data_IF_216105713570
#
_entry.id   IF_216105713570
#
_cell.length_a   1.000
_cell.length_b   1.000
_cell.length_c   1.000
_cell.angle_alpha   90.00
_cell.angle_beta   90.00
_cell.angle_gamma   90.00
#
_symmetry.space_group_name_H-M   'P 1'
#
loop_
_entity.id
_entity.type
_entity.pdbx_description
1 polymer ?
#
# COMPACT_ATOMS: atom_id res chain seq x y z
N UNK A 1 11.60 -32.05 -26.49
CA UNK A 1 10.70 -31.17 -26.39
C UNK A 1 10.63 -29.52 -25.87
N UNK A 2 11.22 -28.79 -26.79
CA UNK A 2 11.26 -27.99 -26.82
C UNK A 2 9.69 -26.95 -26.16
N UNK A 3 9.81 -26.76 -24.88
CA UNK A 3 8.90 -25.88 -24.58
C UNK A 3 8.86 -24.38 -24.89
N UNK A 4 8.17 -23.11 -25.80
CA UNK A 4 8.41 -22.32 -26.06
C UNK A 4 8.73 -21.07 -24.86
N UNK A 5 10.01 -20.36 -25.22
CA UNK A 5 10.69 -19.45 -25.26
C UNK A 5 9.42 -18.19 -24.37
N UNK A 6 8.53 -18.16 -24.94
CA UNK A 6 7.51 -17.39 -24.91
C UNK A 6 6.17 -18.80 -24.34
N UNK A 7 5.64 -18.30 -23.16
CA UNK A 7 4.70 -18.87 -22.63
C UNK A 7 3.56 -17.67 -22.55
N UNK A 8 2.39 -18.43 -22.75
CA UNK A 8 1.15 -17.22 -22.61
C UNK A 8 0.03 -18.11 -22.45
N UNK A 9 -1.11 -17.10 -21.77
CA UNK A 9 -2.13 -17.50 -21.50
C UNK A 9 -3.07 -16.69 -20.43
N UNK A 10 -3.67 -17.19 -20.05
CA UNK A 10 -5.12 -16.41 -18.89
C UNK A 10 -5.10 -17.67 -17.92
N UNK A 11 -4.51 -16.33 -16.71
CA UNK A 11 -4.50 -16.70 -15.28
C UNK A 11 -5.62 -16.09 -14.55
N UNK A 12 -6.22 -16.47 -13.38
CA UNK A 12 -7.27 -15.44 -12.77
C UNK A 12 -5.97 -15.12 -11.29
N UNK A 13 -5.91 -14.18 -11.45
CA UNK A 13 -4.99 -13.44 -10.26
C UNK A 13 -5.36 -12.73 -9.21
N UNK A 14 -5.34 -13.37 -7.70
CA UNK A 14 -5.92 -12.37 -6.76
C UNK A 14 -5.34 -11.08 -6.99
N UNK A 15 -6.62 -9.83 -6.67
CA UNK A 15 -6.38 -8.44 -6.82
C UNK A 15 -6.41 -8.42 -5.73
N UNK A 16 -8.02 -8.04 -4.82
CA UNK A 16 -7.98 -8.08 -3.43
C UNK A 16 -9.49 -8.36 -2.92
N UNK A 17 -9.88 -8.25 -1.88
CA UNK A 17 -11.05 -8.77 -1.15
C UNK A 17 -12.34 -8.58 -2.07
N UNK A 18 -12.54 -7.32 -2.72
CA UNK A 18 -13.99 -6.81 -3.45
C UNK A 18 -13.95 -7.24 -4.54
N UNK A 19 -12.67 -7.24 -5.26
CA UNK A 19 -12.94 -8.18 -6.59
C UNK A 19 -12.50 -9.37 -7.02
N UNK A 20 -11.68 -10.32 -5.74
CA UNK A 20 -11.22 -11.55 -5.67
C UNK A 20 -10.19 -12.03 -6.96
N UNK A 21 -10.63 -13.05 -7.54
CA UNK A 21 -9.51 -13.48 -8.47
C UNK A 21 -9.84 -13.27 -10.02
N UNK A 22 -9.46 -12.36 -10.58
CA UNK A 22 -9.63 -10.97 -11.95
C UNK A 22 -8.58 -12.13 -13.39
N UNK A 23 -9.52 -12.13 -14.01
CA UNK A 23 -8.83 -12.90 -15.52
C UNK A 23 -7.91 -11.75 -16.05
N UNK A 24 -6.83 -12.61 -16.33
CA UNK A 24 -5.31 -11.54 -16.57
C UNK A 24 -4.71 -12.52 -17.72
N UNK A 25 -4.22 -11.60 -19.07
CA UNK A 25 -3.83 -12.55 -19.73
C UNK A 25 -1.78 -12.56 -19.30
N UNK A 26 -1.26 -13.50 -19.13
CA UNK A 26 0.23 -13.59 -18.78
C UNK A 26 0.85 -13.78 -19.78
N UNK A 27 1.97 -13.47 -19.99
CA UNK A 27 3.01 -13.65 -20.89
C UNK A 27 4.25 -13.94 -20.18
N UNK A 28 5.10 -14.92 -20.16
CA UNK A 28 6.39 -15.36 -19.86
C UNK A 28 7.44 -15.56 -21.17
N UNK A 29 8.12 -14.56 -20.78
CA UNK A 29 9.14 -14.06 -22.22
C UNK A 29 10.83 -13.34 -21.69
N UNK A 30 11.61 -14.66 -21.56
CA UNK A 30 12.80 -13.74 -21.64
C UNK A 30 13.01 -13.84 -20.51
N UNK A 31 12.58 -15.04 -19.68
CA UNK A 31 12.61 -14.85 -17.65
C UNK A 31 11.81 -14.06 -17.10
N UNK A 32 10.68 -13.16 -17.61
CA UNK A 32 10.30 -11.95 -16.93
C UNK A 32 8.71 -12.76 -17.30
N UNK A 33 8.06 -12.86 -16.77
CA UNK A 33 6.70 -13.01 -16.38
C UNK A 33 5.77 -11.31 -16.47
N UNK A 34 4.91 -11.47 -17.03
CA UNK A 34 4.42 -9.90 -17.41
C UNK A 34 2.59 -10.11 -17.39
N UNK A 35 1.95 -9.04 -17.00
CA UNK A 35 0.67 -9.82 -17.43
C UNK A 35 -0.10 -8.36 -17.54
N UNK A 36 -1.56 -8.38 -18.49
CA UNK A 36 -2.08 -7.48 -19.23
C UNK A 36 -4.05 -7.67 -18.72
N UNK A 37 -4.80 -6.80 -18.34
CA UNK A 37 -6.09 -6.40 -18.27
C UNK A 37 -6.45 -7.54 -19.50
N UNK A 38 -6.19 -7.65 -20.72
CA UNK A 38 -6.75 -8.03 -21.76
C UNK A 38 -5.88 -8.64 -22.87
N UNK A 39 -5.91 -9.22 -23.71
CA UNK A 39 -5.19 -10.09 -25.14
C UNK A 39 -4.78 -8.51 -25.92
N UNK A 40 -6.20 -7.76 -25.98
CA UNK A 40 -5.48 -6.81 -26.89
C UNK A 40 -5.08 -5.53 -26.59
N UNK A 41 -5.27 -5.42 -25.19
CA UNK A 41 -4.58 -4.36 -24.21
C UNK A 41 -3.31 -4.58 -24.54
N UNK A 42 -2.12 -5.46 -24.87
CA UNK A 42 -0.72 -5.77 -25.03
C UNK A 42 -0.27 -4.42 -25.59
N UNK A 43 -0.73 -3.43 -26.27
CA UNK A 43 0.09 -2.69 -27.05
C UNK A 43 0.17 -1.19 -26.12
N UNK A 44 -0.85 -1.24 -25.03
CA UNK A 44 -1.20 -0.07 -24.38
C UNK A 44 -0.81 -0.18 -23.02
N UNK A 45 -0.69 -0.92 -22.10
CA UNK A 45 -0.47 -0.80 -20.59
C UNK A 45 0.05 -2.33 -20.34
N UNK A 46 1.17 -2.97 -19.98
CA UNK A 46 1.84 -3.50 -19.04
C UNK A 46 1.16 -3.46 -17.43
N UNK A 47 1.17 -4.42 -16.53
CA UNK A 47 0.29 -4.12 -15.43
C UNK A 47 1.48 -4.53 -14.28
N UNK A 48 2.03 -5.14 -14.74
CA UNK A 48 2.84 -5.37 -14.19
C UNK A 48 3.96 -6.85 -14.49
N UNK A 49 5.63 -7.12 -13.89
CA UNK A 49 6.36 -7.65 -14.47
C UNK A 49 7.35 -8.35 -12.84
N UNK A 50 7.44 -9.97 -13.19
CA UNK A 50 8.48 -10.63 -12.26
C UNK A 50 8.92 -11.25 -13.13
N UNK A 51 10.53 -10.85 -12.44
CA UNK A 51 11.80 -11.65 -13.25
C UNK A 51 11.36 -13.17 -12.24
N UNK A 52 11.49 -14.17 -12.90
CA UNK A 52 11.16 -15.77 -12.54
C UNK A 52 12.51 -16.05 -12.32
N UNK A 53 13.79 -15.66 -11.94
CA UNK A 53 15.64 -15.85 -12.36
C UNK A 53 15.21 -15.47 -10.79
N UNK A 54 14.54 -15.19 -9.81
CA UNK A 54 14.54 -14.81 -8.35
C UNK A 54 13.54 -15.53 -7.53
N UNK A 55 12.54 -15.89 -8.93
CA UNK A 55 11.32 -16.17 -8.13
C UNK A 55 11.12 -17.42 -7.67
N UNK A 56 10.41 -18.01 -6.02
CA UNK A 56 9.78 -19.05 -5.66
C UNK A 56 8.74 -19.41 -6.18
N UNK A 57 8.37 -20.57 -6.47
CA UNK A 57 7.06 -20.72 -6.82
C UNK A 57 6.45 -22.32 -6.08
N UNK A 58 5.58 -21.53 -5.21
CA UNK A 58 4.71 -22.43 -3.84
C UNK A 58 3.40 -23.50 -4.86
N UNK A 59 3.44 -24.25 -5.04
CA UNK A 59 2.07 -25.09 -5.33
C UNK A 59 1.17 -25.26 -3.74
N UNK A 60 -0.28 -24.99 -3.68
CA UNK A 60 -0.63 -24.33 -2.97
C UNK A 60 -2.18 -25.72 -2.96
N UNK A 61 -2.67 -26.17 -4.53
CA UNK A 61 -3.68 -26.88 -4.44
C UNK A 61 -3.47 -27.38 -6.03
N UNK A 62 -4.65 -28.07 -6.13
CA UNK A 62 -5.20 -28.54 -7.82
C UNK A 62 -4.90 -27.69 -8.91
N UNK A 63 -4.82 -26.38 -8.52
CA UNK A 63 -5.43 -25.11 -9.55
C UNK A 63 -4.65 -23.91 -9.40
N UNK A 64 -4.10 -24.05 -7.83
CA UNK A 64 -3.86 -22.62 -7.17
C UNK A 64 -1.79 -22.73 -7.03
N UNK A 65 -1.64 -21.79 -7.31
CA UNK A 65 0.32 -21.65 -7.20
C UNK A 65 0.60 -20.04 -7.01
N UNK A 66 1.69 -20.09 -5.84
CA UNK A 66 1.81 -18.86 -6.00
C UNK A 66 3.37 -18.54 -6.21
N UNK A 67 3.11 -17.28 -6.63
CA UNK A 67 4.76 -16.80 -7.43
C UNK A 67 5.41 -15.81 -6.07
N UNK A 68 6.63 -15.92 -5.58
CA UNK A 68 7.17 -14.91 -4.44
C UNK A 68 8.18 -14.74 -4.79
N UNK A 69 8.66 -13.27 -5.35
CA UNK A 69 9.83 -12.76 -6.09
C UNK A 69 9.84 -11.21 -4.70
N UNK A 70 11.26 -11.64 -4.16
CA UNK A 70 11.59 -10.89 -2.79
C UNK A 70 9.75 -9.93 -2.06
N UNK A 71 9.42 -8.77 -2.34
CA UNK A 71 8.53 -8.24 -1.96
C UNK A 71 7.14 -8.51 -2.80
N UNK A 72 6.90 -9.31 -3.81
CA UNK A 72 5.88 -9.23 -4.41
C UNK A 72 5.32 -10.54 -4.59
N UNK A 73 4.23 -10.84 -4.36
CA UNK A 73 3.14 -12.12 -4.01
C UNK A 73 2.27 -12.47 -5.10
N UNK A 74 2.23 -13.17 -6.49
CA UNK A 74 0.93 -13.27 -7.33
C UNK A 74 0.18 -15.05 -6.61
N UNK A 75 -1.03 -14.27 -6.22
CA UNK A 75 -1.65 -15.88 -6.06
C UNK A 75 -2.40 -15.99 -7.20
N UNK A 76 -2.00 -16.77 -7.83
CA UNK A 76 -2.60 -17.54 -9.44
C UNK A 76 -3.64 -19.07 -9.41
N UNK A 77 -4.25 -18.81 -10.43
CA UNK A 77 -5.49 -19.79 -10.47
C UNK A 77 -4.94 -19.87 -11.79
N UNK A 78 -4.88 -21.36 -12.14
CA UNK A 78 -4.86 -22.08 -13.39
C UNK A 78 -6.75 -22.46 -13.95
N UNK A 79 -6.92 -22.89 -14.89
CA UNK A 79 -8.43 -23.11 -15.25
C UNK A 79 -8.50 -24.68 -15.35
N UNK A 80 -6.59 -25.28 -14.71
CA UNK A 80 -7.12 -26.93 -14.72
C UNK A 80 -5.37 -27.20 -13.97
N UNK A 81 -5.43 -28.64 -13.74
CA UNK A 81 -4.35 -28.82 -12.74
C UNK A 81 -3.19 -29.20 -14.05
N UNK A 82 -3.61 -29.59 -14.86
CA UNK A 82 -2.74 -29.45 -16.01
C UNK A 82 -2.13 -28.43 -16.63
N UNK A 83 -3.10 -27.27 -16.72
CA UNK A 83 -2.79 -25.95 -17.06
C UNK A 83 -1.73 -25.29 -16.32
N UNK A 84 -2.06 -25.77 -14.57
CA UNK A 84 -1.27 -25.42 -13.56
C UNK A 84 0.73 -25.33 -13.65
N UNK A 85 0.38 -27.40 -13.90
CA UNK A 85 1.37 -27.70 -14.33
C UNK A 85 2.17 -26.81 -15.23
N UNK A 86 1.49 -26.70 -16.72
CA UNK A 86 2.29 -26.32 -17.51
C UNK A 86 2.54 -25.25 -17.28
N UNK A 87 2.21 -24.20 -16.57
CA UNK A 87 2.79 -22.75 -15.93
C UNK A 87 4.08 -23.01 -15.21
N UNK A 88 3.94 -23.85 -14.08
CA UNK A 88 5.04 -23.92 -12.72
C UNK A 88 6.10 -24.51 -13.67
N UNK A 89 6.02 -25.48 -14.69
CA UNK A 89 6.87 -26.13 -15.62
C UNK A 89 7.75 -24.94 -16.38
N UNK A 90 6.78 -24.29 -17.37
CA UNK A 90 7.39 -23.08 -17.83
C UNK A 90 8.40 -22.28 -16.72
N UNK A 91 7.59 -21.68 -15.78
CA UNK A 91 8.70 -20.72 -15.02
C UNK A 91 9.89 -21.61 -14.57
N UNK A 92 9.73 -22.14 -13.93
CA UNK A 92 11.00 -23.23 -13.46
C UNK A 92 12.06 -23.24 -14.71
N UNK A 93 11.50 -23.73 -15.80
CA UNK A 93 12.84 -23.88 -16.98
C UNK A 93 12.83 -22.36 -17.30
N UNK A 94 12.68 -21.00 -16.72
CA UNK A 94 12.89 -20.02 -17.33
C UNK A 94 13.50 -19.53 -16.40
N UNK A 95 13.45 -19.54 -14.81
CA UNK A 95 14.08 -19.67 -13.87
C UNK A 95 15.82 -20.03 -14.00
N UNK A 96 15.80 -21.68 -14.64
CA UNK A 96 17.10 -22.34 -14.66
C UNK A 96 17.95 -21.69 -15.79
N UNK A 97 17.13 -20.68 -16.75
CA UNK A 97 18.37 -20.88 -17.83
C UNK A 97 18.21 -19.14 -17.58
N UNK A 98 17.62 -18.09 -16.94
CA UNK A 98 18.22 -17.12 -16.70
C UNK A 98 19.77 -17.18 -15.45
N UNK A 99 19.69 -18.07 -14.79
CA UNK A 99 20.82 -18.17 -13.81
C UNK A 99 22.04 -18.43 -14.64
N UNK A 100 21.87 -19.25 -15.89
CA UNK A 100 22.95 -19.76 -16.77
C UNK A 100 24.27 -18.35 -17.30
N UNK A 101 22.63 -17.94 -18.03
CA UNK A 101 23.40 -15.88 -18.88
C UNK A 101 23.41 -14.78 -18.08
N UNK A 102 24.33 -14.50 -17.95
CA UNK A 102 24.21 -13.43 -16.62
C UNK A 102 25.15 -12.26 -17.49
N UNK A 103 25.12 -12.45 -19.03
CA UNK A 103 25.53 -11.59 -19.71
C UNK A 103 25.09 -10.50 -21.21
N UNK A 104 23.49 -10.27 -20.85
CA UNK A 104 22.62 -9.52 -21.41
C UNK A 104 21.78 -8.71 -20.65
N UNK A 105 22.06 -7.50 -20.79
CA UNK A 105 22.17 -6.49 -20.56
C UNK A 105 21.42 -5.46 -21.94
N UNK A 106 20.15 -5.27 -21.53
CA UNK A 106 19.66 -4.14 -22.63
C UNK A 106 18.51 -3.10 -22.26
N UNK A 107 18.79 -1.85 -22.17
CA UNK A 107 19.18 -0.90 -21.51
C UNK A 107 17.38 -0.39 -21.84
N UNK A 108 16.92 0.27 -21.01
CA UNK A 108 15.06 0.97 -21.16
C UNK A 108 15.10 1.33 -19.66
N UNK A 109 15.79 2.77 -19.55
CA UNK A 109 15.39 3.69 -18.22
C UNK A 109 14.16 3.87 -18.17
N UNK A 110 13.50 3.53 -16.96
CA UNK A 110 11.90 3.99 -17.01
C UNK A 110 11.93 3.98 -15.47
N UNK A 111 12.26 5.21 -14.73
CA UNK A 111 11.98 5.18 -13.17
C UNK A 111 10.12 5.41 -13.28
N UNK A 112 9.81 3.97 -12.46
CA UNK A 112 8.28 3.95 -12.12
C UNK A 112 8.36 3.76 -10.45
N UNK A 113 7.97 4.62 -10.26
CA UNK A 113 7.58 4.74 -8.46
C UNK A 113 6.95 3.52 -7.96
N UNK A 114 7.59 2.44 -7.04
CA UNK A 114 7.37 1.40 -6.50
C UNK A 114 6.17 1.94 -5.32
N UNK A 115 5.06 2.07 -5.61
CA UNK A 115 4.08 2.17 -4.04
C UNK A 115 3.91 1.09 -3.32
N UNK A 116 4.53 1.10 -2.18
CA UNK A 116 4.26 -0.48 -1.25
C UNK A 116 3.29 -0.37 -0.48
N UNK A 117 2.74 -1.56 -0.80
CA UNK A 117 1.75 -1.60 0.49
C UNK A 117 2.01 -3.25 0.89
N UNK A 118 2.65 -2.55 2.08
CA UNK A 118 2.87 -3.72 3.36
C UNK A 118 1.46 -3.64 3.94
N UNK A 119 1.09 -4.95 4.64
CA UNK A 119 0.36 -5.17 5.76
C UNK A 119 1.43 -6.17 6.91
N UNK A 120 1.15 -6.40 8.12
CA UNK A 120 0.37 -5.38 8.81
C UNK A 120 1.39 -5.04 10.13
N UNK A 121 0.95 -4.70 11.24
CA UNK A 121 1.59 -3.48 12.37
C UNK A 121 0.97 -2.57 12.07
N UNK A 122 0.04 -2.53 13.02
CA UNK A 122 -0.48 -1.19 13.39
C UNK A 122 0.25 -0.47 14.47
N UNK A 123 1.78 -0.80 14.61
CA UNK A 123 2.61 -0.05 15.44
C UNK A 123 3.29 -0.14 14.63
N UNK A 124 3.89 -0.63 13.39
CA UNK A 124 5.13 -0.25 12.43
C UNK A 124 4.68 1.06 11.81
N UNK A 125 3.33 1.25 11.19
CA UNK A 125 2.78 2.74 10.32
C UNK A 125 2.93 3.85 11.40
N UNK A 126 2.54 3.56 12.68
CA UNK A 126 2.16 4.37 13.34
C UNK A 126 4.01 4.84 13.97
N UNK A 127 4.61 3.72 14.01
CA UNK A 127 6.66 3.99 14.10
C UNK A 127 7.34 4.73 13.05
N UNK A 128 7.03 4.20 11.86
CA UNK A 128 7.31 5.14 10.44
C UNK A 128 6.81 6.51 10.48
N UNK A 129 5.69 6.80 11.11
CA UNK A 129 5.06 8.29 10.74
C UNK A 129 5.83 9.12 12.18
N UNK A 130 5.97 8.31 13.67
CA UNK A 130 6.82 9.19 14.67
C UNK A 130 8.61 8.73 14.22
N UNK A 131 8.83 8.64 13.74
CA UNK A 131 10.43 8.36 12.41
C UNK A 131 10.29 9.77 11.59
N UNK A 132 9.25 9.98 10.73
CA UNK A 132 9.17 10.86 9.72
C UNK A 132 9.41 12.29 10.71
N UNK A 133 8.09 12.08 11.90
CA UNK A 133 8.01 13.50 12.70
C UNK A 133 9.45 13.95 13.10
N UNK A 134 10.06 12.83 13.96
CA UNK A 134 11.44 12.72 14.23
C UNK A 134 12.16 13.59 13.38
N UNK A 135 12.25 12.95 11.98
CA UNK A 135 13.60 13.51 10.61
C UNK A 135 13.19 14.66 10.78
N UNK A 136 11.93 14.95 10.28
CA UNK A 136 11.32 16.34 10.16
C UNK A 136 11.84 17.60 11.11
N UNK A 137 11.86 16.87 12.39
CA UNK A 137 12.26 18.34 13.54
C UNK A 137 13.13 18.15 13.25
N UNK A 138 14.44 17.03 13.17
CA UNK A 138 15.82 17.22 13.12
C UNK A 138 16.15 18.22 11.88
N UNK A 139 15.56 17.66 10.57
CA UNK A 139 15.78 18.96 9.52
C UNK A 139 15.40 20.16 9.86
N UNK A 140 14.36 20.83 10.73
CA UNK A 140 13.47 21.87 11.16
C UNK A 140 15.08 22.66 11.63
N UNK A 141 15.55 22.31 13.07
CA UNK A 141 16.71 22.46 13.76
C UNK A 141 18.09 22.77 12.67
N UNK A 142 18.28 21.99 11.94
CA UNK A 142 19.29 22.12 11.22
C UNK A 142 19.35 23.19 10.37
N UNK A 143 18.18 23.42 9.87
CA UNK A 143 17.94 24.44 8.92
C UNK A 143 18.43 26.02 9.82
N UNK A 144 17.57 26.17 11.24
CA UNK A 144 17.46 27.27 12.06
C UNK A 144 19.20 27.63 12.11
N UNK A 145 20.04 25.90 12.42
CA UNK A 145 21.32 26.24 12.76
C UNK A 145 22.19 26.95 11.30
N UNK A 146 21.59 26.50 10.44
CA UNK A 146 22.40 26.94 9.03
C UNK A 146 21.77 28.64 9.13
N UNK A 147 20.44 29.09 9.26
CA UNK A 147 20.18 30.46 9.17
C UNK A 147 20.68 31.31 10.15
N UNK A 148 20.95 30.79 11.16
CA UNK A 148 21.91 31.70 12.52
C UNK A 148 23.55 31.63 12.06
N UNK A 149 23.91 30.46 11.91
CA UNK A 149 25.11 30.69 11.77
C UNK A 149 25.44 31.00 10.41
N UNK A 150 24.85 31.04 9.05
CA UNK A 150 24.95 32.48 7.86
C UNK A 150 24.82 33.64 8.84
N UNK A 151 23.81 34.74 9.35
CA UNK A 151 23.98 35.57 10.11
C UNK A 151 24.67 36.13 10.61
N UNK A 152 25.66 35.14 11.53
CA UNK A 152 26.87 35.01 12.45
C UNK A 152 27.85 35.74 11.73
N UNK A 153 28.50 34.86 10.88
CA UNK A 153 29.65 34.66 9.53
C UNK A 153 29.52 36.09 8.75
N UNK A 154 28.12 36.46 8.84
CA UNK A 154 28.08 37.49 7.64
C UNK A 154 28.40 39.08 8.14
N UNK A 155 27.77 38.85 9.95
CA UNK A 155 27.91 39.62 10.81
C UNK A 155 29.57 39.88 11.22
N UNK A 156 30.20 38.96 11.74
CA UNK A 156 31.51 38.86 11.50
C UNK A 156 32.71 39.45 10.66
N UNK A 157 32.61 39.18 8.93
CA UNK A 157 33.15 39.74 8.27
C UNK A 157 32.83 41.32 8.04
N UNK A 158 31.62 41.30 8.12
CA UNK A 158 30.75 42.95 8.12
C UNK A 158 32.20 43.61 8.83
N UNK A 159 32.15 43.19 10.38
CA UNK A 159 32.58 43.78 11.15
C UNK A 159 34.13 43.78 10.88
N UNK A 160 34.76 42.77 10.31
CA UNK A 160 36.00 42.63 10.01
C UNK A 160 36.51 43.28 9.07
N UNK A 161 36.02 43.42 8.10
CA UNK A 161 36.03 44.36 6.80
C UNK A 161 35.66 45.81 7.44
N UNK A 162 35.30 46.58 8.20
CA UNK A 162 34.93 47.68 8.81
C UNK A 162 35.77 48.17 9.74
N UNK A 163 36.51 47.04 10.61
CA UNK A 163 38.04 47.06 11.43
C UNK A 163 39.04 47.56 10.76
N UNK A 164 39.54 46.48 9.63
CA UNK A 164 40.81 46.80 8.91
C UNK A 164 40.53 47.91 8.32
N UNK A 165 40.08 49.02 8.39
CA UNK A 165 40.00 50.37 7.75
C UNK A 165 40.90 51.46 8.62
N UNK A 166 42.11 51.43 9.34
CA UNK A 166 42.93 51.79 10.15
C UNK A 166 43.72 52.60 9.13
N UNK A 167 43.60 52.21 7.86
CA UNK A 167 44.40 52.85 6.50
C UNK A 167 44.55 52.07 5.68
N UNK A 168 43.97 52.61 4.75
CA UNK A 168 43.62 52.43 3.11
C UNK A 168 42.83 51.37 2.37
N UNK A 169 42.50 51.71 0.92
CA UNK A 169 41.14 50.85 0.49
C UNK A 169 41.16 49.47 0.50
N UNK A 170 39.92 49.36 0.94
CA UNK A 170 39.49 47.72 1.02
C UNK A 170 39.68 47.37 -0.24
N UNK A 171 40.47 45.67 0.09
CA UNK A 171 41.06 45.38 -1.18
C UNK A 171 39.57 44.51 -2.45
N UNK A 172 39.21 44.96 -3.29
CA UNK A 172 38.34 45.40 -4.35
C UNK A 172 37.39 43.77 -4.35
N UNK A 173 38.87 43.06 -4.23
CA UNK A 173 38.56 41.40 -4.51
C UNK A 173 37.85 40.77 -3.29
N UNK A 174 37.99 41.17 -2.03
CA UNK A 174 38.13 40.55 -0.88
C UNK A 174 36.51 40.82 -0.52
N UNK A 175 36.13 42.52 -1.43
CA UNK A 175 35.20 43.26 -1.36
C UNK A 175 33.58 42.24 -2.29
N UNK A 176 34.27 41.42 -3.60
CA UNK A 176 33.45 40.65 -4.13
C UNK A 176 33.19 39.57 -3.70
N UNK A 177 34.30 38.53 -3.32
CA UNK A 177 34.30 37.29 -2.52
C UNK A 177 33.39 37.56 -1.18
N UNK A 178 33.39 38.20 -0.38
CA UNK A 178 31.87 38.96 0.73
C UNK A 178 30.70 38.91 -0.22
N UNK A 179 30.74 39.66 -1.30
CA UNK A 179 28.93 39.55 -1.72
C UNK A 179 29.01 38.22 -2.69
N UNK A 180 29.59 37.88 -3.56
CA UNK A 180 29.35 36.03 -3.74
C UNK A 180 29.21 35.07 -2.39
N UNK A 181 30.04 34.99 -1.18
CA UNK A 181 29.35 34.53 0.04
C UNK A 181 27.79 34.51 0.50
N UNK A 182 27.63 35.52 0.48
CA UNK A 182 26.25 36.42 1.13
C UNK A 182 25.41 36.17 -0.14
N UNK A 183 25.71 36.06 -1.17
CA UNK A 183 24.61 35.68 -2.32
C UNK A 183 24.39 33.99 -1.83
N UNK A 184 25.14 33.51 -2.09
CA UNK A 184 25.15 32.02 -1.84
C UNK A 184 24.60 31.47 -0.80
N UNK A 185 25.18 32.35 0.39
CA UNK A 185 24.28 31.75 1.71
C UNK A 185 22.74 32.35 1.39
N UNK A 186 22.43 32.87 1.49
CA UNK A 186 21.37 33.91 0.94
C UNK A 186 20.20 32.59 0.26
N UNK A 187 20.78 31.89 -1.04
CA UNK A 187 20.61 31.02 -1.85
C UNK A 187 20.32 29.86 -0.81
N UNK A 188 21.23 29.56 -0.09
CA UNK A 188 21.31 28.29 1.03
C UNK A 188 19.64 28.45 1.77
N UNK A 189 19.85 29.51 2.87
CA UNK A 189 19.05 29.68 3.29
C UNK A 189 17.08 29.34 2.47
N UNK A 190 17.45 30.01 1.29
CA UNK A 190 15.87 29.77 0.60
C UNK A 190 15.70 28.79 -0.05
N UNK A 191 16.78 27.77 -0.46
CA UNK A 191 17.04 26.34 -0.71
C UNK A 191 16.46 25.25 0.32
N UNK A 192 17.05 25.79 1.82
CA UNK A 192 16.74 24.57 2.62
C UNK A 192 15.11 25.13 2.99
N UNK A 193 14.42 26.29 3.18
CA UNK A 193 13.35 27.28 3.62
C UNK A 193 12.37 26.34 2.89
N UNK A 194 12.50 26.32 1.03
CA UNK A 194 11.79 25.73 0.08
C UNK A 194 11.53 24.55 0.60
N UNK A 195 12.75 23.41 0.51
CA UNK A 195 12.80 21.70 1.14
C UNK A 195 11.76 21.76 2.98
N UNK A 196 12.16 22.04 3.56
CA UNK A 196 11.13 22.66 4.27
C UNK A 196 9.45 22.75 4.41
N UNK A 197 8.86 23.25 3.79
CA UNK A 197 7.95 23.81 3.07
C UNK A 197 7.21 22.56 2.13
N UNK A 198 8.18 21.74 1.63
CA UNK A 198 7.30 20.76 0.69
C UNK A 198 7.56 19.49 1.18
N UNK A 199 8.53 18.92 2.63
CA UNK A 199 8.65 18.53 3.53
C UNK A 199 7.07 18.48 4.10
N UNK A 200 7.24 19.80 4.57
CA UNK A 200 5.64 19.59 5.61
C UNK A 200 4.22 19.39 4.62
N UNK A 201 4.34 19.85 3.13
CA UNK A 201 3.35 19.65 2.75
C UNK A 201 2.95 18.43 2.56
N UNK A 202 4.35 17.83 2.09
CA UNK A 202 4.20 16.01 2.18
C UNK A 202 3.67 15.16 3.43
N UNK A 203 3.95 15.60 4.50
CA UNK A 203 4.02 14.96 5.65
C UNK A 203 2.40 15.28 5.66
N UNK A 204 1.71 16.50 5.88
CA UNK A 204 0.09 16.77 5.64
C UNK A 204 -0.62 15.71 4.76
N UNK A 205 -0.05 15.57 3.74
CA UNK A 205 -0.50 14.80 2.57
C UNK A 205 -0.95 13.42 3.17
N UNK A 206 0.72 12.87 3.13
CA UNK A 206 0.44 11.45 3.91
C UNK A 206 -0.49 10.73 4.80
N UNK A 207 -0.30 12.34 5.88
CA UNK A 207 -0.89 11.97 6.88
C UNK A 207 -2.83 11.75 6.85
N UNK A 208 -3.24 12.77 5.63
CA UNK A 208 -4.99 12.52 5.68
C UNK A 208 -4.80 11.00 4.72
N UNK A 209 -3.73 10.94 3.99
CA UNK A 209 -4.12 9.49 3.34
C UNK A 209 -4.04 8.25 3.83
N UNK A 210 -3.55 8.56 4.79
CA UNK A 210 -3.36 7.20 6.01
C UNK A 210 -4.57 7.38 7.02
N UNK A 211 -4.56 8.56 7.20
CA UNK A 211 -6.33 8.84 8.24
C UNK A 211 -7.55 7.67 7.43
N UNK A 212 -7.27 8.24 5.77
CA UNK A 212 -8.93 7.76 5.06
C UNK A 212 -8.21 7.06 4.62
N UNK A 213 -7.17 5.65 4.46
CA UNK A 213 -6.93 4.43 4.33
C UNK A 213 -7.72 3.26 5.94
N UNK A 214 -7.22 4.53 7.27
CA UNK A 214 -7.76 4.37 8.30
C UNK A 214 -9.07 3.55 8.25
N UNK A 215 -9.93 4.83 8.20
CA UNK A 215 -11.19 4.64 8.26
C UNK A 215 -11.54 4.33 7.21
N UNK A 216 -11.30 4.04 5.89
CA UNK A 216 -11.52 2.85 4.98
C UNK A 216 -12.12 1.46 5.77
N UNK A 217 -10.38 0.86 6.38
CA UNK A 217 -10.67 -0.34 6.69
C UNK A 217 -11.72 -0.33 7.95
N UNK A 218 -11.53 0.15 8.97
CA UNK A 218 -12.77 -0.03 9.70
C UNK A 218 -14.07 0.24 9.13
N UNK A 219 -14.77 0.98 8.17
CA UNK A 219 -16.02 0.95 7.63
C UNK A 219 -16.23 -0.70 7.31
N UNK A 220 -15.13 -1.45 6.67
CA UNK A 220 -15.03 -2.04 5.80
C UNK A 220 -14.88 -3.28 7.15
N UNK A 221 -14.64 -3.31 7.87
CA UNK A 221 -14.65 -4.73 8.68
C UNK A 221 -15.87 -4.47 9.78
N UNK A 222 -16.29 -3.65 10.24
CA UNK A 222 -17.93 -3.08 10.12
C UNK A 222 -19.24 -4.09 9.50
N UNK A 223 -19.00 -3.47 7.72
CA UNK A 223 -19.27 -3.92 7.01
C UNK A 223 -19.83 -5.62 7.04
N UNK A 224 -18.36 -5.90 7.28
CA UNK A 224 -18.02 -7.49 6.75
C UNK A 224 -18.72 -8.16 8.23
N UNK A 225 -18.71 -7.87 9.28
CA UNK A 225 -19.36 -7.89 10.47
C UNK A 225 -21.05 -7.95 10.54
N UNK A 226 -21.36 -6.94 10.27
CA UNK A 226 -22.79 -7.20 9.68
C UNK A 226 -23.46 -8.23 8.99
N UNK A 227 -22.47 -8.40 7.43
CA UNK A 227 -22.75 -9.62 6.62
C UNK A 227 -22.78 -10.62 7.33
N UNK A 228 -21.47 -10.72 8.37
CA UNK A 228 -21.83 -11.87 9.26
C UNK A 228 -22.79 -12.32 10.05
N UNK A 229 -23.71 -11.92 10.73
CA UNK A 229 -24.38 -11.49 11.57
C UNK A 229 -25.83 -12.15 10.61
N UNK A 230 -25.93 -10.94 10.00
CA UNK A 230 -26.82 -11.60 8.45
C UNK A 230 -27.18 -12.93 8.27
N UNK A 231 -25.70 -13.21 7.31
CA UNK A 231 -25.66 -14.67 7.56
C UNK A 231 -26.14 -15.77 8.16
N UNK A 232 -25.56 -15.59 9.16
CA UNK A 232 -25.61 -16.22 10.93
C UNK A 232 -27.18 -16.21 11.18
N UNK A 233 -28.09 -14.94 10.54
CA UNK A 233 -29.32 -15.54 11.33
C UNK A 233 -30.34 -15.96 10.25
N UNK A 234 -30.11 -15.86 8.78
CA UNK A 234 -30.44 -16.39 7.69
C UNK A 234 -30.51 -18.36 7.88
N UNK A 235 -29.24 -18.35 8.54
CA UNK A 235 -28.54 -19.92 8.66
C UNK A 235 -29.24 -20.52 9.62
N UNK A 236 -29.73 -19.62 10.96
CA UNK A 236 -30.77 -19.78 11.80
C UNK A 236 -32.09 -20.03 11.65
N UNK A 237 -32.55 -19.09 10.75
CA UNK A 237 -34.51 -19.60 9.74
C UNK A 237 -34.23 -20.61 9.07
N UNK A 238 -33.22 -20.38 8.47
CA UNK A 238 -33.01 -21.61 7.63
C UNK A 238 -33.21 -23.15 8.22
N UNK A 239 -32.24 -23.39 9.42
CA UNK A 239 -32.90 -24.49 10.43
C UNK A 239 -34.01 -24.68 10.70
N UNK A 240 -34.27 -23.52 11.75
CA UNK A 240 -35.91 -23.26 12.06
C UNK A 240 -37.08 -24.37 11.28
N UNK A 241 -36.80 -23.89 9.61
CA UNK A 241 -37.67 -24.08 9.17
C UNK A 241 -37.17 -25.85 8.66
N UNK A 242 -36.23 -26.21 8.61
CA UNK A 242 -35.81 -27.66 8.71
C UNK A 242 -36.21 -28.48 9.31
N UNK A 243 -36.03 -28.37 10.93
CA UNK A 243 -36.76 -28.74 11.61
C UNK A 243 -38.24 -28.99 12.33
N UNK A 244 -38.73 -27.83 11.42
CA UNK A 244 -40.34 -27.88 11.85
C UNK A 244 -40.92 -28.85 11.25
N UNK A 245 -40.50 -29.25 10.01
CA UNK A 245 -41.02 -30.02 8.73
C UNK A 245 -41.44 -31.84 9.29
N UNK A 246 -41.02 -32.05 10.59
CA UNK A 246 -41.38 -33.62 10.96
C UNK A 246 -41.97 -33.71 12.15
N UNK A 247 -42.99 -33.34 12.30
CA UNK A 247 -44.28 -34.12 13.28
C UNK A 247 -45.71 -33.10 12.89
N UNK A 248 -46.11 -34.62 12.45
CA UNK A 248 -47.13 -34.50 12.15
C UNK A 248 -48.17 -35.60 11.52
N UNK A 249 -48.21 -36.47 12.71
CA UNK A 249 -49.21 -37.60 12.82
C UNK A 249 -49.96 -38.51 14.07
N UNK A 250 -50.45 -37.77 14.88
CA UNK A 250 -51.42 -38.58 15.87
C UNK A 250 -52.69 -37.29 16.48
N UNK A 251 -53.89 -37.91 15.83
CA UNK A 251 -55.11 -37.57 16.29
C UNK A 251 -55.56 -37.48 18.16
N UNK A 252 -56.43 -36.89 18.34
CA UNK A 252 -57.65 -36.69 19.24
C UNK A 252 -57.10 -37.03 20.61
N UNK A 253 -57.29 -35.72 21.84
CA UNK A 253 -57.91 -36.17 22.75
C UNK A 253 -58.15 -34.54 23.44
N UNK A 254 -59.90 -34.52 23.78
CA UNK A 254 -60.36 -33.45 24.50
C UNK A 254 -59.64 -33.06 25.84
N UNK A 255 -59.48 -31.14 25.96
CA UNK A 255 -59.03 -30.99 26.93
C UNK A 255 -59.79 -29.16 27.12
N UNK A 256 -60.95 -28.82 27.37
CA UNK A 256 -61.54 -27.67 27.29
C UNK A 256 -60.75 -26.54 28.93
N UNK A 257 -60.59 -25.65 28.45
CA UNK A 257 -60.12 -24.54 29.69
C UNK A 257 -59.22 -23.30 29.23
N UNK A 258 -58.81 -22.01 29.32
CA UNK A 258 -59.95 -20.90 29.97
C UNK A 258 -59.14 -19.65 29.33
N UNK A 259 -59.85 -19.18 28.21
CA UNK A 259 -59.52 -17.98 27.92
C UNK A 259 -59.70 -16.95 29.51
N UNK A 260 -58.21 -16.46 29.19
CA UNK A 260 -58.45 -15.09 30.26
C UNK A 260 -57.35 -14.39 29.69
N UNK A 261 -57.92 -13.36 29.26
CA UNK A 261 -57.82 -11.48 28.75
C UNK A 261 -57.59 -10.81 29.77
N UNK A 262 -56.90 -10.35 30.31
CA UNK A 262 -57.17 -9.09 30.64
C UNK A 262 -55.91 -8.27 31.09
N UNK A 263 -55.77 -6.63 30.92
CA UNK A 263 -54.30 -5.91 30.76
C UNK A 263 -53.89 -5.09 31.63
N UNK A 264 -53.35 -4.09 31.65
CA UNK A 264 -53.09 -2.68 32.44
C UNK A 264 -51.74 -2.78 32.96
N UNK A 265 -50.90 -1.84 33.03
CA UNK A 265 -51.23 -0.43 32.62
C UNK A 265 -49.16 -0.10 32.41
N UNK A 266 -49.05 0.87 31.57
CA UNK A 266 -48.49 2.51 31.82
C UNK A 266 -47.37 3.10 32.63
N UNK A 267 -47.02 3.97 32.13
CA UNK A 267 -46.75 5.35 32.78
C UNK A 267 -45.46 5.04 33.71
N UNK A 268 -44.02 5.34 33.70
CA UNK A 268 -44.10 6.99 34.16
C UNK A 268 -42.25 7.65 33.71
N UNK A 269 -42.03 8.46 32.49
CA UNK A 269 -42.12 10.15 32.85
C UNK A 269 -40.69 9.98 33.76
N UNK A 270 -39.95 11.17 32.90
CA UNK A 270 -39.08 11.69 33.96
C UNK A 270 -37.19 11.62 33.57
N UNK A 271 -36.75 11.84 33.05
CA UNK A 271 -35.93 13.62 32.57
C UNK A 271 -35.20 13.98 34.12
N UNK A 272 -34.03 14.50 33.48
CA UNK A 272 -32.56 14.99 34.16
C UNK A 272 -31.57 14.77 33.59
N UNK A 273 -30.88 15.69 32.73
CA UNK A 273 -30.15 16.96 32.81
C UNK A 273 -29.30 16.59 33.53
N UNK A 274 -28.09 16.48 33.24
CA UNK A 274 -26.69 17.56 33.65
C UNK A 274 -25.53 17.61 32.17
#
# INVERSE_FOLDING_TARGET
MAYPEHFRGWLLKWTNYIKGYQKRWFILSNGLLSYYRAQEEMAHTCRGTVNSSGAFIDNIDSTNFVITNGPQVYYLRASSEVERQRWVTALTLAKAKAVKDPESESDGEGEMVVVRETGGGEGGRDEGMTQLRKKMKELSATHDVIVRNSQVLLKQIATEVEGSSRGGHLDPTLKENLSLFRLTADAMVKASEGYLLQARSVEKRWRRDMQSERDLRLRLQENMETMANQIHGLENDAKRSVGGGGRGHRSASQGSREVVLSPSAATDTGRGVF
#
